data_IF_361664903834
#
_entry.id   IF_361664903834
#
_cell.length_a   1.000
_cell.length_b   1.000
_cell.length_c   1.000
_cell.angle_alpha   90.00
_cell.angle_beta   90.00
_cell.angle_gamma   90.00
#
_symmetry.space_group_name_H-M   'P 1'
#
loop_
_entity.id
_entity.type
_entity.pdbx_description
1 polymer ?
#
# COMPACT_ATOMS: atom_id res chain seq x y z
N UNK A 1 -14.44 3.25 -17.16
CA UNK A 1 -14.24 1.92 -17.52
C UNK A 1 -14.55 1.02 -16.66
N UNK A 2 -15.78 -0.35 -17.18
CA UNK A 2 -16.44 -1.11 -16.66
C UNK A 2 -16.70 -2.80 -16.24
N UNK A 3 -16.80 -3.16 -15.61
CA UNK A 3 -16.44 -4.69 -15.02
C UNK A 3 -15.16 -5.24 -15.89
N UNK A 4 -14.17 -5.01 -15.64
CA UNK A 4 -13.06 -6.21 -16.35
C UNK A 4 -12.85 -7.09 -15.66
N UNK A 5 -12.79 -8.17 -16.48
CA UNK A 5 -12.47 -9.56 -16.09
C UNK A 5 -11.51 -9.53 -14.58
N UNK A 6 -10.63 -8.65 -14.82
CA UNK A 6 -8.97 -8.93 -14.29
C UNK A 6 -8.55 -7.49 -14.39
N UNK A 7 -7.42 -6.86 -14.45
CA UNK A 7 -6.90 -5.73 -14.16
C UNK A 7 -7.37 -4.83 -15.36
N UNK A 8 -7.60 -3.75 -14.75
CA UNK A 8 -8.38 -2.35 -15.59
C UNK A 8 -7.28 -2.33 -17.01
N UNK A 9 -6.26 -1.86 -16.43
CA UNK A 9 -5.03 -1.40 -17.39
C UNK A 9 -3.83 -2.20 -16.68
N UNK A 10 -2.75 -2.57 -17.63
CA UNK A 10 -1.82 -2.50 -17.66
C UNK A 10 -0.92 -2.39 -18.54
N UNK A 11 0.07 -1.49 -18.57
CA UNK A 11 0.75 -0.42 -19.35
C UNK A 11 2.23 -1.24 -19.75
N UNK A 12 3.30 -1.05 -20.22
CA UNK A 12 4.31 -1.91 -20.51
C UNK A 12 5.35 -0.94 -21.25
N UNK A 13 6.28 -0.72 -20.97
CA UNK A 13 7.27 0.03 -21.61
C UNK A 13 7.20 1.29 -22.84
N UNK A 14 5.98 1.85 -21.61
CA UNK A 14 5.66 3.28 -22.52
C UNK A 14 6.27 4.34 -21.64
N UNK A 15 5.81 5.12 -21.94
CA UNK A 15 5.66 7.23 -21.79
C UNK A 15 5.14 7.66 -22.00
N UNK A 16 5.14 9.35 -20.88
CA UNK A 16 4.10 10.19 -21.10
C UNK A 16 2.31 9.44 -20.60
N UNK A 17 2.18 8.67 -20.20
CA UNK A 17 0.89 7.96 -19.42
C UNK A 17 0.22 9.07 -18.68
N UNK A 18 -0.89 9.30 -19.31
CA UNK A 18 -2.50 10.74 -18.46
C UNK A 18 -3.32 9.67 -18.23
N UNK A 19 -4.08 9.60 -17.23
CA UNK A 19 -5.28 9.42 -16.86
C UNK A 19 -6.06 10.28 -16.70
N UNK A 20 -6.89 11.07 -16.98
CA UNK A 20 -7.83 12.23 -16.25
C UNK A 20 -8.98 12.35 -16.45
N UNK A 21 -10.16 12.41 -15.29
CA UNK A 21 -11.28 12.44 -15.50
C UNK A 21 -12.31 10.92 -15.27
N UNK A 22 -11.36 9.89 -14.74
CA UNK A 22 -11.64 8.38 -15.23
C UNK A 22 -12.40 7.80 -13.87
N UNK A 23 -13.71 7.45 -14.58
CA UNK A 23 -14.68 6.45 -13.48
C UNK A 23 -14.17 4.98 -13.95
N UNK A 24 -13.38 4.34 -12.84
CA UNK A 24 -13.78 2.46 -13.27
C UNK A 24 -14.71 1.32 -12.21
N UNK A 25 -15.47 1.07 -12.40
CA UNK A 25 -15.84 -0.44 -11.65
C UNK A 25 -15.37 -1.04 -11.63
N UNK A 26 -15.47 -2.50 -10.87
CA UNK A 26 -15.57 -3.68 -11.43
C UNK A 26 -16.55 -4.13 -10.06
N UNK A 27 -18.29 -4.15 -10.48
CA UNK A 27 -18.75 -4.94 -9.77
C UNK A 27 -20.24 -5.55 -10.04
N UNK A 28 -20.53 -7.24 -9.28
CA UNK A 28 -20.50 -8.07 -9.36
C UNK A 28 -22.30 -8.08 -9.23
N UNK A 29 -22.94 -8.59 -9.96
CA UNK A 29 -24.67 -9.00 -10.42
C UNK A 29 -24.89 -9.80 -9.25
N UNK A 30 -23.74 -10.27 -8.19
CA UNK A 30 -24.02 -11.71 -7.86
C UNK A 30 -22.99 -11.19 -6.58
N UNK A 31 -24.03 -10.84 -5.25
CA UNK A 31 -23.00 -10.82 -4.50
C UNK A 31 -22.09 -11.48 -3.60
N UNK A 32 -22.66 -13.23 -3.84
CA UNK A 32 -21.46 -14.01 -3.40
C UNK A 32 -20.10 -13.87 -4.24
N UNK A 33 -20.10 -12.98 -5.24
CA UNK A 33 -18.65 -12.95 -6.39
C UNK A 33 -17.87 -11.50 -6.08
N UNK A 34 -16.98 -11.80 -5.50
CA UNK A 34 -15.70 -11.24 -5.29
C UNK A 34 -15.15 -10.50 -6.93
N UNK A 35 -15.02 -9.40 -7.46
CA UNK A 35 -14.39 -9.45 -8.95
C UNK A 35 -12.79 -9.21 -8.66
N UNK A 36 -11.81 -10.29 -8.49
CA UNK A 36 -11.01 -10.68 -7.95
C UNK A 36 -9.60 -10.22 -9.35
N UNK A 37 -9.00 -9.46 -8.67
CA UNK A 37 -7.61 -8.90 -9.07
C UNK A 37 -7.90 -8.17 -10.17
N UNK A 38 -8.66 -6.93 -9.54
CA UNK A 38 -9.42 -5.85 -10.96
C UNK A 38 -8.73 -4.52 -10.77
N UNK A 39 -7.45 -4.82 -10.57
CA UNK A 39 -6.85 -3.57 -10.74
C UNK A 39 -7.35 -2.85 -11.58
N UNK A 40 -6.72 -1.49 -11.05
CA UNK A 40 -7.54 -0.24 -11.70
C UNK A 40 -6.33 0.52 -12.91
N UNK A 41 -4.64 0.28 -11.86
CA UNK A 41 -3.91 0.87 -13.01
C UNK A 41 -2.11 -0.29 -12.36
N UNK A 42 -2.53 -1.36 -13.22
CA UNK A 42 -0.67 -1.74 -13.11
C UNK A 42 0.20 -1.08 -14.47
N UNK A 43 1.58 -1.30 -13.99
CA UNK A 43 2.73 -1.06 -14.70
C UNK A 43 4.14 -1.66 -14.80
N UNK A 44 4.50 -1.88 -15.92
CA UNK A 44 6.00 -2.47 -15.96
C UNK A 44 6.21 -1.63 -16.87
N UNK A 45 7.86 -1.30 -16.59
CA UNK A 45 8.92 -0.58 -17.55
C UNK A 45 8.12 0.89 -17.93
N UNK A 46 7.67 1.51 -16.97
CA UNK A 46 7.09 3.32 -17.37
C UNK A 46 7.68 4.45 -16.90
N UNK A 47 7.83 5.07 -17.50
CA UNK A 47 8.35 6.48 -17.08
C UNK A 47 6.90 7.80 -17.26
N UNK A 48 6.72 8.77 -16.39
CA UNK A 48 6.22 9.90 -16.25
C UNK A 48 4.90 9.50 -16.17
N UNK A 49 3.95 9.24 -15.49
CA UNK A 49 2.84 8.95 -15.25
C UNK A 49 2.01 9.98 -14.34
N UNK A 50 1.20 10.21 -15.22
CA UNK A 50 -0.24 11.50 -14.85
C UNK A 50 -1.35 10.55 -13.98
N UNK A 51 -1.97 10.50 -13.06
CA UNK A 51 -2.84 10.19 -12.60
C UNK A 51 -3.56 11.69 -11.94
N UNK A 52 -5.00 11.98 -12.68
CA UNK A 52 -5.68 12.99 -12.17
C UNK A 52 -6.95 13.26 -11.91
N UNK A 53 -8.04 13.12 -11.28
CA UNK A 53 -9.58 13.24 -10.91
C UNK A 53 -10.27 11.53 -11.24
N UNK A 54 -9.32 10.58 -10.32
CA UNK A 54 -9.90 9.14 -10.56
C UNK A 54 -10.76 9.17 -9.76
N UNK A 55 -11.99 8.12 -9.98
CA UNK A 55 -12.42 7.08 -8.75
C UNK A 55 -12.51 5.74 -9.30
N UNK A 56 -12.59 4.59 -8.61
CA UNK A 56 -12.39 4.00 -8.78
C UNK A 56 -13.11 2.73 -7.21
N UNK A 57 -13.88 1.99 -7.80
CA UNK A 57 -14.84 1.19 -7.19
C UNK A 57 -14.55 -0.81 -7.51
N UNK A 58 -13.46 -1.22 -7.36
CA UNK A 58 -13.03 -2.22 -7.77
C UNK A 58 -12.50 -3.73 -6.80
N UNK A 59 -12.46 -4.00 -6.92
CA UNK A 59 -11.45 -5.41 -5.73
C UNK A 59 -9.67 -5.56 -6.29
N UNK A 60 -8.65 -5.47 -5.56
CA UNK A 60 -7.63 -5.31 -5.76
C UNK A 60 -6.74 -3.71 -5.84
N UNK A 61 -5.97 -3.74 -6.18
CA UNK A 61 -5.04 -2.42 -6.14
C UNK A 61 -5.28 -1.60 -6.79
N UNK A 62 -5.73 0.03 -6.47
CA UNK A 62 -6.00 1.48 -7.22
C UNK A 62 -4.90 1.65 -7.59
N UNK A 63 -3.54 1.42 -7.34
CA UNK A 63 -2.62 1.44 -8.39
C UNK A 63 -1.21 0.79 -8.01
N UNK A 64 -0.91 0.20 -8.81
CA UNK A 64 0.10 -0.80 -8.96
C UNK A 64 1.47 -0.64 -9.70
N UNK A 65 1.98 0.14 -9.71
CA UNK A 65 3.50 -0.13 -10.45
C UNK A 65 4.29 -0.84 -10.09
N UNK A 66 4.60 -1.83 -10.88
CA UNK A 66 5.20 -3.41 -10.52
C UNK A 66 7.04 -2.68 -10.71
N UNK A 67 7.98 -3.92 -11.49
CA UNK A 67 9.21 -3.13 -11.99
C UNK A 67 9.42 -2.02 -12.73
N UNK A 68 10.45 -1.02 -12.21
CA UNK A 68 11.05 -0.30 -13.69
C UNK A 68 10.23 1.00 -13.84
N UNK A 69 9.68 1.29 -12.80
CA UNK A 69 9.21 2.43 -12.80
C UNK A 69 9.50 3.59 -12.33
N UNK A 70 9.36 5.42 -13.00
CA UNK A 70 9.56 6.21 -12.14
C UNK A 70 9.17 7.63 -13.00
N UNK A 71 9.17 8.38 -11.76
CA UNK A 71 7.73 9.47 -12.39
C UNK A 71 6.92 9.54 -12.15
N UNK A 72 6.30 9.02 -11.18
CA UNK A 72 5.19 8.99 -11.15
C UNK A 72 3.83 9.74 -9.87
N UNK A 73 3.09 10.28 -10.52
CA UNK A 73 2.58 11.35 -10.08
C UNK A 73 0.38 10.97 -10.30
N UNK A 74 0.15 11.09 -8.87
CA UNK A 74 -1.19 10.65 -8.65
C UNK A 74 -1.92 11.78 -7.97
N UNK A 75 -2.94 12.63 -8.55
CA UNK A 75 -3.32 13.21 -7.52
C UNK A 75 -5.10 13.74 -7.57
N UNK A 76 -5.78 13.43 -6.61
CA UNK A 76 -6.91 13.23 -6.22
C UNK A 76 -7.23 11.96 -6.91
N UNK A 77 -7.74 11.29 -5.90
CA UNK A 77 -8.04 9.69 -6.61
C UNK A 77 -9.09 9.09 -5.36
N UNK A 78 -10.30 8.55 -5.21
CA UNK A 78 -10.83 7.74 -4.89
C UNK A 78 -11.14 6.11 -4.89
N UNK A 79 -10.83 5.54 -4.00
CA UNK A 79 -10.39 4.23 -3.82
C UNK A 79 -11.47 3.08 -2.92
N UNK A 80 -12.54 2.82 -3.94
CA UNK A 80 -13.40 1.91 -2.73
C UNK A 80 -13.31 0.59 -3.25
N UNK A 81 -13.56 -0.74 -2.26
CA UNK A 81 -12.74 -1.85 -2.23
C UNK A 81 -11.85 -2.42 -2.64
N UNK A 82 -10.55 -1.60 -2.80
CA UNK A 82 -9.39 -1.93 -3.09
C UNK A 82 -7.91 -2.40 -2.19
N UNK A 83 -7.31 -2.98 -2.76
CA UNK A 83 -5.81 -3.36 -1.73
C UNK A 83 -5.26 -2.54 -1.56
N UNK A 84 -5.03 -0.92 -2.12
CA UNK A 84 -4.63 0.39 -1.44
C UNK A 84 -3.56 1.09 -2.46
N UNK A 85 -2.73 2.24 -3.13
CA UNK A 85 -2.04 2.84 -3.41
C UNK A 85 -0.37 1.87 -3.05
N UNK A 86 -0.55 0.69 -3.97
CA UNK A 86 0.42 -0.25 -3.80
C UNK A 86 1.46 -0.43 -4.81
N UNK A 87 2.86 0.11 -4.47
CA UNK A 87 4.51 0.06 -5.16
C UNK A 87 4.35 -1.18 -4.82
N UNK A 88 4.65 -2.09 -6.14
CA UNK A 88 5.19 -3.70 -6.04
C UNK A 88 3.95 -4.39 -6.51
N UNK A 89 4.42 -5.78 -6.07
CA UNK A 89 5.33 -6.07 -5.83
C UNK A 89 6.47 -6.12 -6.40
N UNK A 90 7.68 -5.71 -5.93
CA UNK A 90 8.94 -5.91 -6.30
C UNK A 90 10.22 -7.28 -6.38
N UNK A 91 10.88 -7.45 -6.68
CA UNK A 91 11.64 -8.36 -6.84
C UNK A 91 11.43 -9.89 -6.42
N UNK A 92 10.48 -10.00 -7.28
CA UNK A 92 9.78 -11.14 -7.34
C UNK A 92 10.65 -12.51 -8.52
N UNK A 93 11.53 -12.17 -9.02
CA UNK A 93 12.30 -12.93 -10.27
C UNK A 93 13.94 -12.92 -9.99
N UNK A 94 14.67 -14.18 -9.68
CA UNK A 94 15.83 -14.34 -9.19
C UNK A 94 16.59 -13.68 -10.42
N UNK A 95 17.94 -12.85 -10.19
CA UNK A 95 18.43 -11.83 -10.88
C UNK A 95 18.16 -11.00 -11.57
N UNK A 96 17.05 -10.80 -11.62
CA UNK A 96 16.51 -9.04 -11.57
C UNK A 96 16.43 -8.35 -10.59
N UNK A 97 16.56 -6.93 -11.20
CA UNK A 97 16.83 -5.88 -10.44
C UNK A 97 15.52 -5.05 -11.05
N UNK A 98 14.89 -5.09 -9.69
CA UNK A 98 13.21 -4.38 -9.88
C UNK A 98 13.69 -2.82 -9.04
N UNK A 99 13.03 -1.91 -9.70
CA UNK A 99 12.77 -0.80 -8.64
C UNK A 99 11.58 -0.01 -9.13
N UNK A 100 11.38 0.97 -8.14
CA UNK A 100 10.42 2.02 -8.64
C UNK A 100 11.13 3.34 -8.04
N UNK A 101 10.71 4.46 -7.83
CA UNK A 101 11.62 5.75 -7.73
C UNK A 101 10.53 7.17 -8.12
N UNK A 102 10.66 8.19 -7.85
CA UNK A 102 10.27 9.66 -7.44
C UNK A 102 8.61 8.93 -7.65
N UNK A 103 8.00 9.03 -7.00
CA UNK A 103 6.72 8.58 -6.69
C UNK A 103 6.11 9.58 -5.62
N UNK A 104 5.20 10.50 -6.38
CA UNK A 104 3.85 11.20 -5.40
C UNK A 104 2.66 11.24 -5.47
N UNK A 105 2.22 10.31 -4.44
CA UNK A 105 0.72 10.16 -4.62
C UNK A 105 -0.07 11.05 -3.45
N UNK A 106 -0.69 11.77 -3.78
CA UNK A 106 -1.79 13.10 -3.37
C UNK A 106 -3.19 13.02 -2.84
N UNK A 107 -4.03 13.49 -2.21
CA UNK A 107 -5.20 13.98 -1.98
C UNK A 107 -6.43 12.09 -2.44
N UNK A 108 -5.78 11.58 -1.84
CA UNK A 108 -6.63 10.33 -1.67
C UNK A 108 -7.59 9.76 -0.54
N UNK A 109 -8.49 9.83 -1.41
CA UNK A 109 -9.53 8.78 -0.54
C UNK A 109 -9.34 7.38 -0.54
N UNK A 110 -9.35 6.72 0.85
CA UNK A 110 -8.97 5.14 0.61
C UNK A 110 -10.41 4.35 1.80
N UNK A 111 -11.44 3.78 0.71
CA UNK A 111 -12.75 3.46 1.54
C UNK A 111 -12.95 1.75 1.30
N UNK A 112 -12.98 1.16 2.35
CA UNK A 112 -13.95 -0.03 2.48
C UNK A 112 -12.92 -1.44 1.76
N UNK A 113 -11.83 -0.84 1.74
CA UNK A 113 -10.64 -1.94 1.04
C UNK A 113 -10.01 -2.60 2.28
N UNK A 114 -9.16 -3.95 1.92
CA UNK A 114 -8.65 -4.92 2.55
C UNK A 114 -7.09 -4.21 2.44
N UNK A 115 -6.30 -4.80 3.59
CA UNK A 115 -5.00 -4.24 3.71
C UNK A 115 -4.97 -3.05 3.87
N UNK A 116 -4.28 -2.03 2.99
CA UNK A 116 -4.21 -0.69 3.69
C UNK A 116 -4.29 0.44 2.30
N UNK A 117 -4.66 1.79 3.16
CA UNK A 117 -4.12 2.54 2.54
C UNK A 117 -2.95 3.18 1.62
N UNK A 118 -2.59 3.19 2.43
CA UNK A 118 -0.82 3.19 1.34
C UNK A 118 0.11 1.93 1.26
N UNK A 119 0.97 1.63 0.77
CA UNK A 119 1.53 0.15 0.77
C UNK A 119 2.17 0.13 -0.21
N UNK A 120 3.85 -0.33 0.62
CA UNK A 120 5.11 -1.45 -0.55
C UNK A 120 5.26 -2.64 0.10
N UNK A 121 5.02 -3.75 -1.23
CA UNK A 121 5.22 -4.53 -1.18
C UNK A 121 6.32 -5.27 -2.06
N UNK A 122 7.39 -5.60 -1.18
CA UNK A 122 8.93 -6.77 -1.65
C UNK A 122 8.54 -8.04 -1.39
N UNK A 123 9.49 -8.70 -2.11
CA UNK A 123 9.60 -10.05 -2.62
C UNK A 123 10.59 -10.71 -1.07
N UNK A 124 10.50 -11.83 -0.76
CA UNK A 124 11.48 -12.18 0.14
C UNK A 124 11.42 -13.96 -0.17
N UNK A 125 12.80 -14.43 -0.15
CA UNK A 125 12.79 -16.12 -0.73
C UNK A 125 14.16 -16.32 -1.22
N UNK A 126 14.16 -17.84 -1.37
CA UNK A 126 15.48 -18.57 -1.74
C UNK A 126 15.78 -18.06 -3.73
N UNK A 127 14.50 -18.24 -4.02
CA UNK A 127 14.41 -17.43 -5.51
C UNK A 127 14.22 -16.02 -5.95
N UNK A 128 14.43 -14.94 -5.31
CA UNK A 128 13.67 -13.82 -5.60
C UNK A 128 14.79 -12.45 -6.27
N UNK A 129 14.29 -11.77 -6.78
CA UNK A 129 14.99 -10.63 -7.28
C UNK A 129 15.77 -9.68 -6.42
N UNK A 130 16.69 -8.70 -7.03
CA UNK A 130 16.85 -7.13 -5.59
C UNK A 130 16.43 -6.24 -6.29
N UNK A 131 16.59 -4.98 -5.19
CA UNK A 131 16.97 -3.58 -6.19
C UNK A 131 16.24 -3.01 -5.16
N UNK A 132 15.28 -1.93 -5.45
CA UNK A 132 15.29 -0.42 -4.66
C UNK A 132 13.52 -0.04 -4.48
N UNK A 133 13.09 0.66 -3.91
CA UNK A 133 12.08 1.86 -3.59
C UNK A 133 12.89 2.89 -2.99
N UNK A 134 12.16 3.76 -3.48
CA UNK A 134 13.16 5.31 -3.64
C UNK A 134 12.59 6.66 -3.83
N UNK A 135 12.51 7.13 -2.92
CA UNK A 135 11.82 8.99 -2.81
C UNK A 135 10.32 8.76 -3.04
N UNK A 136 9.42 8.21 -2.48
CA UNK A 136 8.03 7.94 -2.25
C UNK A 136 7.70 8.93 -1.39
N UNK A 137 6.61 9.90 -1.83
CA UNK A 137 5.61 10.61 -0.80
C UNK A 137 4.17 9.83 -0.94
N UNK A 138 3.94 9.70 0.07
CA UNK A 138 2.16 9.68 -0.04
C UNK A 138 1.54 10.65 1.15
N UNK A 139 0.53 11.76 0.42
CA UNK A 139 0.78 13.03 1.07
C UNK A 139 -1.33 13.38 1.08
N UNK A 140 -1.52 13.39 2.03
CA UNK A 140 -3.13 14.54 1.93
C UNK A 140 -3.96 12.49 1.67
N UNK A 141 -3.92 11.75 2.85
CA UNK A 141 -4.76 10.06 2.64
C UNK A 141 -5.92 10.47 3.80
N UNK A 142 -7.50 10.49 3.20
CA UNK A 142 -8.49 10.26 4.28
C UNK A 142 -8.20 8.64 4.07
N UNK A 143 -7.85 7.76 5.05
CA UNK A 143 -8.27 6.32 5.42
C UNK A 143 -9.36 6.03 5.80
N UNK A 144 -11.08 5.36 5.60
CA UNK A 144 -11.89 5.09 5.96
C UNK A 144 -11.79 3.52 5.96
N UNK A 145 -11.89 2.89 7.52
CA UNK A 145 -12.34 1.62 6.88
C UNK A 145 -11.52 0.68 5.67
N UNK A 146 -10.24 0.91 6.23
CA UNK A 146 -9.07 0.09 5.26
C UNK A 146 -8.50 -0.42 6.71
N UNK A 147 -8.03 -1.91 6.84
CA UNK A 147 -7.68 -2.60 7.76
C UNK A 147 -6.28 -2.00 8.48
N UNK A 148 -5.19 -1.48 7.75
CA UNK A 148 -4.62 -0.27 8.34
C UNK A 148 -4.40 0.46 7.32
N UNK A 149 -3.85 1.94 7.67
CA UNK A 149 -3.34 2.92 6.81
C UNK A 149 -2.15 3.07 6.02
N UNK A 150 -1.22 2.63 7.04
CA UNK A 150 -0.07 2.50 5.57
C UNK A 150 0.34 0.50 6.66
N UNK A 151 1.19 -0.14 5.23
CA UNK A 151 1.53 -1.04 5.24
C UNK A 151 2.93 -1.19 4.47
N UNK A 152 4.33 -1.39 4.96
CA UNK A 152 5.66 -1.51 4.39
C UNK A 152 5.83 -3.47 4.83
N UNK A 153 5.33 -4.20 3.70
CA UNK A 153 6.12 -5.66 3.61
C UNK A 153 7.43 -5.87 3.18
N UNK A 154 8.37 -6.56 3.60
CA UNK A 154 9.19 -7.30 3.32
C UNK A 154 9.71 -8.49 2.92
N UNK A 155 8.05 -9.17 3.41
CA UNK A 155 7.90 -10.59 3.30
C UNK A 155 6.68 -10.90 2.15
N UNK A 156 6.59 -10.77 1.04
CA UNK A 156 5.54 -10.38 0.98
C UNK A 156 5.09 -12.07 0.21
N UNK A 157 4.15 -12.49 0.39
CA UNK A 157 2.88 -12.53 -0.08
C UNK A 157 2.11 -13.79 0.89
N UNK A 158 2.15 -15.11 0.44
CA UNK A 158 1.84 -16.07 1.76
C UNK A 158 3.25 -16.98 1.91
N UNK A 159 4.25 -15.91 2.17
CA UNK A 159 5.64 -16.94 2.54
C UNK A 159 5.65 -16.86 3.91
N UNK A 160 5.85 -18.11 4.79
CA UNK A 160 6.41 -18.11 6.21
C UNK A 160 7.43 -17.21 6.56
N UNK A 161 6.89 -16.79 7.81
CA UNK A 161 7.79 -15.77 8.52
C UNK A 161 9.47 -16.25 8.66
N UNK A 162 9.56 -17.97 9.20
CA UNK A 162 10.66 -18.12 9.35
C UNK A 162 11.82 -18.35 7.69
N UNK A 163 10.79 -18.87 6.47
CA UNK A 163 11.70 -18.90 5.52
C UNK A 163 12.38 -17.05 5.28
N UNK A 164 11.36 -15.96 5.40
CA UNK A 164 11.94 -14.40 5.20
C UNK A 164 13.08 -14.59 6.29
N UNK A 165 13.09 -14.88 7.55
CA UNK A 165 14.54 -15.20 7.49
C UNK A 165 15.53 -15.33 7.06
N UNK A 166 15.23 -16.93 6.64
CA UNK A 166 16.68 -17.62 6.37
C UNK A 166 16.72 -16.69 4.63
N UNK A 167 16.09 -16.63 3.75
CA UNK A 167 16.18 -15.77 2.76
C UNK A 167 15.37 -14.01 2.85
N UNK A 168 16.03 -13.21 3.50
CA UNK A 168 15.64 -12.27 3.42
C UNK A 168 15.50 -11.02 2.07
N UNK A 169 14.78 -10.62 2.31
CA UNK A 169 13.97 -9.40 0.39
C UNK A 169 15.37 -8.67 0.87
N UNK A 170 16.13 -8.60 -0.80
CA UNK A 170 16.98 -8.25 -1.19
C UNK A 170 16.72 -6.81 -1.73
N UNK A 171 15.21 -6.68 -1.77
CA UNK A 171 15.14 -4.75 -2.09
C UNK A 171 15.42 -4.17 -1.05
N UNK A 172 15.92 -2.74 -1.23
CA UNK A 172 16.42 -1.47 -0.31
C UNK A 172 14.88 -0.49 -0.50
N UNK A 173 14.94 -0.16 0.95
CA UNK A 173 13.48 0.99 0.81
C UNK A 173 13.95 2.29 1.65
N UNK A 174 14.10 3.57 0.82
CA UNK A 174 14.67 4.38 1.44
C UNK A 174 13.91 5.58 0.91
N UNK A 175 13.95 6.86 1.92
CA UNK A 175 13.36 7.93 1.50
C UNK A 175 11.89 8.05 1.19
N UNK A 176 10.80 7.33 2.17
CA UNK A 176 9.76 7.50 1.73
C UNK A 176 9.07 8.12 3.40
N UNK A 177 7.89 9.40 3.10
CA UNK A 177 7.54 10.12 3.60
C UNK A 177 5.71 9.98 3.35
N UNK A 178 5.17 9.59 4.86
CA UNK A 178 3.67 9.26 5.28
C UNK A 178 3.60 10.61 5.94
N UNK A 179 2.68 11.70 4.91
CA UNK A 179 2.63 13.32 5.63
C UNK A 179 0.78 13.20 5.56
N UNK A 180 0.22 13.88 6.71
CA UNK A 180 -1.26 14.24 6.48
C UNK A 180 -1.58 13.25 6.21
N UNK A 181 -1.77 11.69 7.49
CA UNK A 181 -2.88 10.92 7.35
C UNK A 181 -3.85 10.98 8.15
N UNK A 182 -5.26 10.44 7.78
CA UNK A 182 -6.13 11.17 8.50
C UNK A 182 -7.45 9.81 8.68
N UNK A 183 -8.16 9.75 9.79
CA UNK A 183 -9.71 8.58 9.42
C UNK A 183 -9.55 7.86 10.09
N UNK A 184 -10.15 6.49 9.90
CA UNK A 184 -10.23 5.22 10.78
C UNK A 184 -10.09 3.87 10.52
N UNK A 185 -9.63 2.69 11.01
CA UNK A 185 -8.92 1.72 10.26
C UNK A 185 -10.46 0.59 10.08
N UNK A 186 -10.36 -0.22 9.74
CA UNK A 186 -11.41 -1.37 9.98
C UNK A 186 -11.62 -1.80 11.30
N UNK A 187 -11.04 -2.37 12.14
CA UNK A 187 -10.82 -2.56 13.57
C UNK A 187 -10.18 -4.30 13.22
N UNK A 188 -10.44 -4.83 12.40
CA UNK A 188 -10.11 -5.85 12.02
C UNK A 188 -8.77 -6.57 13.05
N UNK A 189 -7.79 -5.88 13.03
CA UNK A 189 -6.58 -5.57 13.78
C UNK A 189 -6.66 -4.80 15.00
N UNK A 190 -7.90 -4.67 15.52
CA UNK A 190 -7.64 -4.01 16.98
C UNK A 190 -7.31 -2.93 16.31
N UNK A 191 -6.57 -2.03 17.59
CA UNK A 191 -5.61 -0.93 17.37
C UNK A 191 -4.80 -0.83 16.49
N UNK A 192 -3.93 -1.83 16.27
CA UNK A 192 -2.88 -1.69 15.15
C UNK A 192 -3.48 -0.93 13.97
N UNK A 193 -2.95 0.31 13.87
CA UNK A 193 -3.10 1.36 12.42
C UNK A 193 -2.47 1.29 11.58
N UNK A 194 -1.05 0.91 11.50
CA UNK A 194 0.11 0.50 10.74
C UNK A 194 1.05 -0.73 10.60
N UNK A 195 1.54 -0.91 9.85
CA UNK A 195 2.33 -2.07 10.18
C UNK A 195 3.56 -2.07 8.94
N UNK A 196 4.97 -1.54 9.24
CA UNK A 196 6.08 -1.58 8.84
C UNK A 196 7.16 -2.90 9.14
N UNK A 197 7.11 -3.82 8.17
CA UNK A 197 7.82 -4.59 8.45
C UNK A 197 9.20 -4.69 7.11
N UNK A 198 10.41 -4.20 7.56
CA UNK A 198 11.70 -4.11 6.61
C UNK A 198 12.07 -5.54 6.87
N UNK A 199 13.20 -5.42 5.42
CA UNK A 199 14.03 -7.00 5.23
C UNK A 199 14.56 -6.53 6.38
N UNK A 200 15.13 -8.12 7.23
CA UNK A 200 16.29 -8.36 7.84
C UNK A 200 17.67 -8.49 7.38
N UNK A 201 17.86 -8.74 6.33
CA UNK A 201 18.55 -8.36 5.16
C UNK A 201 19.67 -7.66 5.43
N UNK A 202 21.39 -7.98 5.94
CA UNK A 202 22.05 -6.80 6.00
C UNK A 202 22.69 -6.25 5.42
N UNK A 203 22.51 -6.38 3.75
CA UNK A 203 23.21 -5.92 2.49
C UNK A 203 21.92 -5.08 2.04
N UNK A 204 20.42 -5.53 2.46
CA UNK A 204 19.30 -4.55 1.91
C UNK A 204 19.00 -2.88 3.03
N UNK A 205 18.77 -2.06 2.65
CA UNK A 205 18.72 -0.57 3.14
C UNK A 205 17.25 -0.36 3.64
N UNK A 206 16.80 -0.39 4.80
CA UNK A 206 15.68 0.46 5.08
C UNK A 206 15.56 1.50 6.12
N UNK A 207 16.04 2.83 5.29
CA UNK A 207 16.07 3.94 5.94
C UNK A 207 14.95 5.07 5.69
N UNK A 208 15.10 6.22 6.43
CA UNK A 208 14.92 7.71 6.41
C UNK A 208 13.22 7.47 5.98
N UNK A 209 12.59 6.41 6.79
CA UNK A 209 10.86 6.19 6.68
C UNK A 209 10.02 7.17 7.49
N UNK A 210 9.34 8.50 6.97
CA UNK A 210 9.54 9.58 7.86
C UNK A 210 7.54 9.90 7.75
N UNK A 211 7.11 9.78 9.43
CA UNK A 211 5.99 10.11 9.51
C UNK A 211 5.63 11.49 9.94
N UNK A 212 4.68 12.15 9.14
CA UNK A 212 4.53 13.80 9.38
C UNK A 212 2.68 13.71 9.51
N UNK A 213 2.06 13.81 10.70
CA UNK A 213 0.51 14.11 10.98
C UNK A 213 0.02 12.79 10.45
N UNK A 214 0.79 11.96 11.30
CA UNK A 214 -0.13 10.81 11.28
C UNK A 214 -1.41 10.43 11.93
N UNK A 215 -2.53 10.39 12.14
CA UNK A 215 -3.64 10.67 12.91
C UNK A 215 -4.87 9.80 12.67
N UNK A 216 -4.41 8.74 12.02
CA UNK A 216 -5.55 7.19 12.08
C UNK A 216 -5.99 6.56 13.43
N UNK A 217 -7.06 6.65 13.52
CA UNK A 217 -7.83 5.62 14.32
C UNK A 217 -8.06 4.46 14.45
N UNK A 218 -8.39 3.62 15.05
CA UNK A 218 -9.38 2.31 15.57
C UNK A 218 -10.18 3.02 16.16
N UNK A 219 -11.77 1.98 15.33
CA UNK A 219 -12.82 2.25 16.03
C UNK A 219 -13.09 1.31 17.10
N UNK A 220 -11.72 0.40 17.69
CA UNK A 220 -11.74 -0.25 18.78
C UNK A 220 -11.88 0.53 19.78
N UNK A 221 -11.58 1.65 20.41
CA UNK A 221 -11.77 2.59 21.32
C UNK A 221 -10.20 2.63 22.33
N UNK A 222 -9.32 1.69 22.03
CA UNK A 222 -7.56 1.91 22.51
C UNK A 222 -6.90 3.01 21.74
N UNK A 223 -5.82 3.71 21.76
CA UNK A 223 -4.61 4.38 21.62
C UNK A 223 -4.23 3.76 20.30
N UNK A 224 -4.46 4.58 19.15
CA UNK A 224 -3.53 3.81 17.85
C UNK A 224 -2.33 3.15 17.53
N UNK A 225 -2.16 2.03 17.34
CA UNK A 225 -0.85 1.70 17.67
C UNK A 225 0.04 1.79 16.09
N UNK A 226 1.09 2.05 16.15
CA UNK A 226 2.15 1.64 14.45
C UNK A 226 2.47 0.98 15.26
N UNK A 227 2.74 -0.54 14.36
CA UNK A 227 4.02 -1.92 14.40
C UNK A 227 5.13 -1.43 13.39
N UNK A 228 6.14 -1.44 13.56
CA UNK A 228 7.45 -1.10 12.96
C UNK A 228 8.75 -2.15 13.08
N UNK A 229 9.11 -3.04 12.23
CA UNK A 229 10.49 -3.88 13.01
C UNK A 229 11.20 -3.57 11.50
N UNK A 230 12.80 -3.45 11.63
CA UNK A 230 13.69 -3.19 10.73
C UNK A 230 13.78 -1.81 9.89
N UNK A 231 13.38 -0.94 10.84
CA UNK A 231 13.96 0.35 9.78
C UNK A 231 14.91 1.34 10.82
N UNK A 232 15.94 1.65 9.79
CA UNK A 232 17.39 2.24 10.59
C UNK A 232 16.88 3.92 10.14
N UNK A 233 17.00 4.59 11.67
CA UNK A 233 16.53 5.79 11.65
C UNK A 233 15.71 6.85 10.58
N UNK A 234 15.48 7.90 11.78
CA UNK A 234 14.18 8.54 10.62
C UNK A 234 13.19 8.49 10.75
N UNK A 235 12.30 7.40 11.93
CA UNK A 235 10.95 7.43 12.06
C UNK A 235 10.54 8.57 13.36
N UNK A 236 10.24 9.83 13.01
CA UNK A 236 9.65 10.53 13.73
C UNK A 236 8.09 10.35 13.89
N UNK A 237 7.57 9.18 14.20
CA UNK A 237 6.21 8.68 14.91
C UNK A 237 7.00 7.55 16.01
N UNK A 238 6.11 7.89 16.80
CA UNK A 238 6.23 6.55 18.03
C UNK A 238 5.90 5.39 17.04
N UNK A 239 6.49 3.84 17.28
CA UNK A 239 6.45 3.10 17.13
C UNK A 239 6.65 1.85 17.78
N UNK A 240 6.17 0.67 17.88
CA UNK A 240 6.16 -0.41 18.45
C UNK A 240 6.87 -1.55 17.88
N UNK A 241 7.87 -2.48 18.34
CA UNK A 241 7.97 -3.60 17.47
C UNK A 241 6.65 -4.99 17.32
N UNK A 242 6.63 -5.51 16.48
CA UNK A 242 5.83 -6.75 16.44
C UNK A 242 5.94 -7.20 18.15
N UNK A 243 6.85 -7.59 18.12
CA UNK A 243 7.13 -8.32 19.51
C UNK A 243 6.68 -7.78 20.68
N UNK A 244 6.32 -7.02 21.28
CA UNK A 244 6.29 -5.78 22.31
C UNK A 244 4.25 -6.29 22.79
N UNK A 245 4.80 -6.24 24.08
CA UNK A 245 3.45 -6.48 24.95
C UNK A 245 2.42 -5.48 24.21
N UNK A 246 2.39 -4.08 23.67
CA UNK A 246 1.66 -3.00 23.28
C UNK A 246 1.16 -3.81 21.78
N UNK A 247 2.05 -3.82 20.69
CA UNK A 247 1.59 -4.64 19.50
C UNK A 247 0.30 -6.02 19.77
N UNK A 248 0.99 -6.61 20.93
CA UNK A 248 0.23 -7.76 20.86
C UNK A 248 -1.39 -7.69 21.42
N UNK A 249 -1.10 -6.54 22.32
CA UNK A 249 -2.27 -5.74 23.17
C UNK A 249 -3.15 -5.21 21.95
N UNK A 250 -2.72 -4.71 21.12
CA UNK A 250 -3.47 -3.63 20.15
C UNK A 250 -4.30 -4.97 19.12
N UNK A 251 -2.87 -5.97 19.01
CA UNK A 251 -3.50 -6.63 17.93
C UNK A 251 -4.89 -7.94 18.38
N UNK A 252 -4.65 -8.21 19.73
CA UNK A 252 -5.62 -8.65 20.48
C UNK A 252 -7.17 -8.24 20.61
N UNK A 253 -7.10 -6.58 20.41
CA UNK A 253 -8.77 -6.45 20.76
C UNK A 253 -9.41 -6.57 19.01
N UNK A 254 -10.14 -6.31 19.37
CA UNK A 254 -11.41 -6.94 18.32
C UNK A 254 -12.59 -5.89 18.22
N UNK A 255 -13.45 -5.36 17.01
CA UNK A 255 -14.48 -4.81 16.65
C UNK A 255 -14.57 -4.03 15.56
N UNK A 256 -15.45 -4.06 15.17
CA UNK A 256 -16.24 -3.87 13.55
C UNK A 256 -17.03 -2.45 13.74
N UNK A 257 -16.65 -2.08 12.13
CA UNK A 257 -17.31 -0.60 11.74
C UNK A 257 -18.40 -0.62 10.37
N UNK A 258 -18.99 -0.05 10.55
CA UNK A 258 -20.18 -0.49 8.91
C UNK A 258 -18.88 0.32 7.94
N UNK A 259 -19.77 -0.29 6.68
CA UNK A 259 -18.90 0.78 5.97
C UNK A 259 -18.93 1.91 5.44
N UNK A 260 -17.87 2.83 5.40
CA UNK A 260 -18.06 3.92 5.03
C UNK A 260 -18.79 4.30 3.87
N UNK A 261 -19.55 5.16 4.41
CA UNK A 261 -19.98 6.03 2.86
C UNK A 261 -19.19 6.53 1.72
N UNK A 262 -19.53 5.94 0.62
CA UNK A 262 -19.47 6.35 -0.68
C UNK A 262 -20.09 7.53 -1.67
N UNK A 263 -18.88 8.48 -2.09
CA UNK A 263 -20.14 9.79 -3.03
C UNK A 263 -19.12 8.75 -3.99
N UNK A 264 -20.91 8.80 -4.80
CA UNK A 264 -20.55 8.24 -6.46
C UNK A 264 -20.13 9.75 -7.05
N UNK A 265 -19.94 10.66 -7.02
CA UNK A 265 -19.89 11.92 -7.53
C UNK A 265 -18.19 12.77 -6.98
N UNK A 266 -17.46 12.28 -7.39
CA UNK A 266 -16.24 12.23 -6.38
C UNK A 266 -15.53 13.51 -6.77
N UNK A 267 -15.90 14.49 -8.18
CA UNK A 267 -15.20 15.93 -8.17
C UNK A 267 -16.64 16.41 -9.13
#
# INVERSE_FOLDING_TARGET
MKDAPCWTNFIVGSSNIEYRDVIATAITNNGSIIPKNTDFFDSLDVQDVKIERVWVNIDDDCFSPKSNNTNLYVNTMYCNGTHGQSIGSLGQYPGEMSFVKDVHIENVWMLNGDYSGARIKTWAGPNVGYGFVDNITYKNFWVARMDYGIILDSCYFNINETTCEQHPSGMNVSNVLFENFTGYTSGIYGNAVAKLTCSTNPDAVCHNIKFKNFNVTSPCGGEPVVICDGIDGGLDAPCVSIDSDEAKAALAAKCQTPLAPINEHPW
#
